data_IF_305665583378
#
_entry.id   IF_305665583378
#
_cell.length_a   1.000
_cell.length_b   1.000
_cell.length_c   1.000
_cell.angle_alpha   90.00
_cell.angle_beta   90.00
_cell.angle_gamma   90.00
#
_symmetry.space_group_name_H-M   'P 1'
#
loop_
_entity.id
_entity.type
_entity.pdbx_description
1 polymer ?
#
# COMPACT_ATOMS: atom_id res chain seq x y z
N UNK A 1 27.11 6.08 -33.74
CA UNK A 1 26.90 5.21 -34.02
C UNK A 1 25.37 4.83 -33.13
N UNK A 2 23.58 4.65 -33.79
CA UNK A 2 22.69 4.96 -33.14
C UNK A 2 22.15 2.98 -32.86
N UNK A 3 22.22 3.04 -31.29
CA UNK A 3 21.82 1.87 -30.95
C UNK A 3 20.76 2.18 -29.45
N UNK A 4 19.94 3.68 -30.14
CA UNK A 4 19.02 3.90 -28.99
C UNK A 4 17.25 3.54 -29.43
N UNK A 5 17.49 2.54 -31.08
CA UNK A 5 16.16 2.77 -31.34
C UNK A 5 15.46 1.28 -31.25
N UNK A 6 16.15 0.66 -30.04
CA UNK A 6 15.22 -0.78 -29.98
C UNK A 6 14.85 -1.17 -28.91
N UNK A 7 14.73 -0.16 -27.84
CA UNK A 7 13.68 -1.01 -26.65
C UNK A 7 12.49 -0.15 -26.41
N UNK A 8 12.32 0.94 -26.96
CA UNK A 8 11.58 1.98 -27.04
C UNK A 8 10.53 1.18 -28.28
N UNK A 9 10.32 0.49 -29.12
CA UNK A 9 10.06 -0.38 -30.34
C UNK A 9 9.81 -1.40 -29.67
N UNK A 10 10.41 -2.10 -28.47
CA UNK A 10 9.70 -3.09 -27.56
C UNK A 10 8.28 -3.16 -26.99
N UNK A 11 8.25 -2.25 -26.27
CA UNK A 11 6.74 -1.61 -25.35
C UNK A 11 5.64 -0.89 -26.79
N UNK A 12 6.09 -0.26 -27.63
CA UNK A 12 5.32 -0.07 -29.27
C UNK A 12 5.10 -0.93 -29.59
N UNK A 13 5.74 -2.09 -29.73
CA UNK A 13 5.42 -2.98 -30.94
C UNK A 13 4.51 -4.06 -29.78
N UNK A 14 4.80 -4.19 -28.14
CA UNK A 14 4.02 -5.63 -27.68
C UNK A 14 2.55 -4.90 -27.52
N UNK A 15 2.08 -3.38 -27.78
CA UNK A 15 0.87 -2.98 -27.75
C UNK A 15 0.00 -3.08 -29.00
N UNK A 16 0.72 -3.69 -30.09
CA UNK A 16 -0.19 -3.98 -31.28
C UNK A 16 -1.48 -5.17 -30.79
N UNK A 17 -2.57 -4.70 -31.88
CA UNK A 17 -3.68 -5.62 -31.35
C UNK A 17 -3.20 -7.23 -31.31
N UNK A 18 -3.51 -7.52 -30.08
CA UNK A 18 -3.33 -9.39 -30.04
C UNK A 18 -4.80 -9.61 -31.31
N UNK A 19 -4.52 -10.76 -31.86
CA UNK A 19 -5.40 -11.48 -32.53
C UNK A 19 -7.00 -11.65 -31.43
N UNK A 20 -8.14 -11.07 -32.46
CA UNK A 20 -9.55 -11.00 -31.75
C UNK A 20 -9.81 -12.36 -30.78
N UNK A 21 -9.36 -12.89 -29.85
CA UNK A 21 -9.29 -13.80 -28.91
C UNK A 21 -10.91 -14.08 -29.16
N UNK A 22 -11.15 -15.59 -28.85
CA UNK A 22 -12.51 -15.73 -29.73
C UNK A 22 -13.14 -16.13 -28.12
N UNK A 23 -12.51 -16.18 -26.92
CA UNK A 23 -13.22 -16.65 -25.61
C UNK A 23 -12.86 -15.24 -24.54
N UNK A 24 -13.49 -15.05 -23.46
CA UNK A 24 -13.44 -14.62 -22.48
C UNK A 24 -11.59 -15.29 -21.76
N UNK A 25 -11.68 -16.50 -21.54
CA UNK A 25 -10.78 -17.17 -21.65
C UNK A 25 -9.16 -17.04 -22.56
N UNK A 26 -9.22 -16.95 -23.47
CA UNK A 26 -8.78 -16.93 -24.64
C UNK A 26 -7.70 -15.51 -24.26
N UNK A 27 -8.71 -14.26 -24.04
CA UNK A 27 -8.58 -13.25 -23.92
C UNK A 27 -7.01 -13.29 -22.64
N UNK A 28 -7.51 -13.48 -21.90
CA UNK A 28 -7.51 -13.60 -20.32
C UNK A 28 -5.62 -14.24 -20.47
N UNK A 29 -5.95 -15.52 -21.16
CA UNK A 29 -4.24 -16.67 -21.14
C UNK A 29 -3.77 -15.31 -22.47
N UNK A 30 -3.85 -14.30 -23.42
CA UNK A 30 -3.09 -13.83 -23.58
C UNK A 30 -2.63 -12.58 -23.66
N UNK A 31 -3.66 -12.45 -22.49
CA UNK A 31 -3.29 -10.99 -21.40
C UNK A 31 -2.29 -11.36 -20.62
N UNK A 32 -2.40 -12.31 -19.91
CA UNK A 32 -1.64 -13.19 -19.19
C UNK A 32 -0.14 -12.93 -19.53
N UNK A 33 -0.15 -13.67 -20.54
CA UNK A 33 0.96 -13.95 -21.07
C UNK A 33 2.08 -12.77 -21.36
N UNK A 34 1.26 -11.80 -22.33
CA UNK A 34 1.79 -10.36 -22.66
C UNK A 34 2.08 -9.76 -21.54
N UNK A 35 1.20 -9.63 -20.10
CA UNK A 35 2.05 -8.84 -18.90
C UNK A 35 3.04 -10.00 -18.06
N UNK A 36 3.20 -11.21 -18.66
CA UNK A 36 4.12 -11.96 -17.87
C UNK A 36 5.30 -11.66 -18.39
N UNK A 37 5.57 -11.30 -19.85
CA UNK A 37 6.76 -10.83 -20.56
C UNK A 37 6.96 -9.59 -20.46
N UNK A 38 6.17 -8.59 -20.08
CA UNK A 38 6.43 -7.29 -19.44
C UNK A 38 7.23 -7.35 -17.99
N UNK A 39 7.20 -8.23 -17.19
CA UNK A 39 7.31 -7.97 -16.18
C UNK A 39 8.85 -8.47 -15.71
N UNK A 40 8.65 -9.27 -16.65
CA UNK A 40 10.22 -9.87 -17.07
C UNK A 40 11.35 -8.72 -17.30
N UNK A 41 11.29 -8.86 -18.52
CA UNK A 41 11.85 -7.07 -18.92
C UNK A 41 11.86 -6.31 -18.00
N UNK A 42 10.92 -5.74 -17.06
CA UNK A 42 11.05 -4.55 -15.80
C UNK A 42 11.60 -5.25 -14.65
N UNK A 43 11.65 -6.66 -14.50
CA UNK A 43 12.63 -6.78 -13.55
C UNK A 43 13.88 -6.70 -13.77
N UNK A 44 14.33 -7.36 -15.02
CA UNK A 44 15.61 -7.21 -15.62
C UNK A 44 15.91 -5.66 -15.43
N UNK A 45 15.44 -4.20 -15.88
CA UNK A 45 15.47 -3.02 -15.43
C UNK A 45 16.08 -2.88 -14.01
N UNK A 46 14.33 -3.21 -13.08
CA UNK A 46 15.18 -2.43 -12.30
C UNK A 46 16.21 -3.28 -11.45
N UNK A 47 16.65 -4.87 -11.57
CA UNK A 47 17.73 -5.19 -10.99
C UNK A 47 19.39 -4.15 -11.07
N UNK A 48 18.97 -3.30 -12.83
CA UNK A 48 20.30 -2.82 -13.12
C UNK A 48 20.24 -1.08 -12.34
N UNK A 49 18.74 -0.77 -12.55
CA UNK A 49 18.70 0.47 -11.85
C UNK A 49 19.31 0.52 -10.19
N UNK A 50 18.50 -1.09 -9.42
CA UNK A 50 19.05 -1.15 -8.24
C UNK A 50 20.50 -1.49 -7.49
N UNK A 51 21.59 -1.94 -8.88
CA UNK A 51 22.93 -2.32 -8.82
C UNK A 51 23.32 -1.12 -8.67
N UNK A 52 23.43 -0.12 -10.03
CA UNK A 52 23.55 1.10 -10.13
C UNK A 52 23.39 2.61 -9.05
N UNK A 53 22.37 2.14 -8.50
CA UNK A 53 22.09 2.93 -7.04
C UNK A 53 23.15 2.82 -5.64
N UNK A 54 23.29 1.52 -5.63
CA UNK A 54 24.69 1.17 -4.06
C UNK A 54 25.69 1.91 -4.56
N UNK A 55 26.05 2.16 -5.88
CA UNK A 55 27.50 3.13 -5.87
C UNK A 55 27.45 4.62 -6.27
N UNK A 56 26.00 4.83 -6.08
CA UNK A 56 25.78 6.32 -5.90
C UNK A 56 26.09 7.11 -4.02
N UNK A 57 26.73 8.67 -4.68
CA UNK A 57 27.44 8.86 -3.27
C UNK A 57 25.64 9.71 -2.98
N UNK A 58 25.43 10.12 -2.12
CA UNK A 58 24.43 10.80 -1.52
C UNK A 58 23.94 12.22 -2.14
N UNK A 59 24.51 13.12 -2.60
CA UNK A 59 24.89 14.10 -3.55
C UNK A 59 23.74 14.01 -5.26
N UNK A 60 24.82 12.14 -5.49
CA UNK A 60 23.70 11.92 -7.24
C UNK A 60 22.78 11.66 -6.57
N UNK A 61 22.36 10.79 -5.69
CA UNK A 61 21.31 10.24 -5.52
C UNK A 61 20.33 11.44 -5.23
N UNK A 62 20.46 12.20 -4.41
CA UNK A 62 19.99 13.97 -4.07
C UNK A 62 19.63 14.37 -5.74
N UNK A 63 20.63 15.52 -6.77
CA UNK A 63 20.26 14.89 -7.97
C UNK A 63 19.70 13.80 -8.83
N UNK A 64 19.28 12.88 -9.01
CA UNK A 64 18.94 11.85 -9.20
C UNK A 64 17.52 11.96 -9.39
N UNK A 65 17.21 12.18 -7.92
CA UNK A 65 15.55 12.23 -7.21
C UNK A 65 15.12 13.36 -7.59
N UNK A 66 15.66 14.45 -7.59
CA UNK A 66 15.19 16.12 -8.14
C UNK A 66 15.55 15.67 -9.57
N UNK A 67 16.06 15.72 -10.68
CA UNK A 67 15.71 15.64 -11.78
C UNK A 67 14.90 14.68 -12.24
N UNK A 68 14.49 13.31 -12.19
CA UNK A 68 13.46 12.58 -11.86
C UNK A 68 12.11 13.33 -11.82
N UNK A 69 12.20 13.49 -10.67
CA UNK A 69 10.78 14.18 -9.91
C UNK A 69 10.88 15.37 -11.32
N UNK A 70 11.11 16.09 -11.39
CA UNK A 70 11.22 17.33 -12.69
C UNK A 70 10.20 16.67 -14.03
N UNK A 71 11.20 15.47 -14.47
CA UNK A 71 11.27 14.69 -16.01
C UNK A 71 9.86 14.33 -15.71
N UNK A 72 9.29 13.78 -14.71
CA UNK A 72 8.60 12.90 -14.33
C UNK A 72 6.97 13.53 -14.43
N UNK A 73 6.95 14.84 -13.72
CA UNK A 73 5.91 15.41 -13.98
C UNK A 73 5.54 16.18 -14.91
N UNK A 74 6.17 15.95 -16.42
CA UNK A 74 5.81 16.28 -17.66
C UNK A 74 5.58 14.90 -18.51
N UNK A 75 5.47 14.36 -18.21
CA UNK A 75 4.93 12.61 -19.11
C UNK A 75 3.23 12.70 -18.92
N UNK A 76 2.83 12.56 -19.50
CA UNK A 76 1.57 12.77 -20.63
C UNK A 76 0.79 11.06 -20.30
N UNK A 77 0.95 10.64 -18.91
CA UNK A 77 0.27 9.16 -18.50
C UNK A 77 -0.74 9.11 -18.18
N UNK A 78 -1.32 8.59 -18.36
CA UNK A 78 -3.09 8.08 -17.73
C UNK A 78 -2.87 8.12 -16.60
N UNK A 79 -1.59 7.09 -15.30
CA UNK A 79 -1.41 7.50 -13.99
C UNK A 79 -1.85 9.16 -13.48
N UNK A 80 -0.94 10.08 -14.59
CA UNK A 80 -0.61 11.43 -13.98
C UNK A 80 -2.26 12.16 -14.04
N UNK A 81 -3.21 11.62 -14.90
CA UNK A 81 -4.31 11.80 -15.19
C UNK A 81 -4.99 11.51 -14.06
N UNK A 82 -5.16 10.35 -13.28
CA UNK A 82 -5.82 9.98 -12.44
C UNK A 82 -4.90 10.58 -11.11
N UNK A 83 -3.60 10.72 -11.30
CA UNK A 83 -2.98 12.03 -9.53
C UNK A 83 -3.47 13.38 -9.78
N UNK A 84 -3.98 13.77 -10.86
CA UNK A 84 -4.34 15.34 -11.28
C UNK A 84 -5.93 15.16 -10.31
N UNK A 85 -6.64 13.53 -10.97
CA UNK A 85 -8.05 13.88 -10.64
C UNK A 85 -8.19 13.04 -8.78
N UNK A 86 -7.44 12.73 -8.65
CA UNK A 86 -7.17 12.38 -6.34
C UNK A 86 -6.88 13.49 -5.91
N UNK A 87 -6.00 14.65 -6.67
CA UNK A 87 -6.14 16.07 -6.60
C UNK A 87 -7.00 16.83 -5.84
N UNK A 88 -8.02 16.50 -6.51
CA UNK A 88 -9.36 17.42 -6.32
C UNK A 88 -9.82 16.56 -4.85
N UNK A 89 -9.55 15.66 -4.49
CA UNK A 89 -10.16 15.26 -3.13
C UNK A 89 -9.65 16.15 -1.98
N UNK A 90 -8.37 16.46 -2.31
CA UNK A 90 -7.90 17.34 -1.45
C UNK A 90 -8.74 18.41 -0.70
N UNK A 91 -8.93 18.73 0.44
CA UNK A 91 -10.11 19.76 1.40
C UNK A 91 -8.60 20.32 1.80
N UNK A 92 -7.49 20.09 1.74
CA UNK A 92 -6.24 21.19 2.56
C UNK A 92 -5.17 21.46 1.77
N UNK A 93 -4.31 22.03 1.95
CA UNK A 93 -2.87 22.35 1.50
C UNK A 93 -1.94 21.05 2.14
N UNK A 94 -1.14 20.14 1.39
CA UNK A 94 -0.38 19.11 1.87
C UNK A 94 0.18 19.38 3.55
N UNK A 95 1.19 20.83 3.08
CA UNK A 95 2.01 21.20 4.05
C UNK A 95 1.05 21.26 5.41
N UNK A 96 -0.41 21.42 5.50
CA UNK A 96 -0.63 21.32 6.96
C UNK A 96 -1.30 19.91 7.03
N UNK A 97 -1.36 18.84 7.15
CA UNK A 97 -1.74 17.75 7.50
C UNK A 97 -0.23 17.42 8.34
N UNK A 98 -1.16 16.42 9.60
CA UNK A 98 -0.48 16.00 10.63
C UNK A 98 0.68 15.55 10.17
N UNK A 99 1.83 14.94 10.84
CA UNK A 99 2.83 14.06 11.04
C UNK A 99 2.08 13.04 12.21
N UNK A 100 2.85 11.52 11.48
CA UNK A 100 2.22 10.33 12.07
C UNK A 100 2.62 10.40 13.65
N UNK A 101 1.79 9.93 14.50
CA UNK A 101 2.12 9.71 16.06
C UNK A 101 2.87 8.75 16.04
N UNK A 102 3.49 8.72 17.12
CA UNK A 102 3.76 6.93 17.74
C UNK A 102 2.89 6.37 17.98
N UNK A 103 2.56 4.80 17.45
CA UNK A 103 1.40 4.14 17.85
C UNK A 103 1.32 4.24 19.67
N UNK A 104 0.14 4.33 19.81
CA UNK A 104 -0.54 4.46 21.22
C UNK A 104 -0.70 3.26 21.73
N UNK A 105 -0.30 2.46 22.87
CA UNK A 105 -0.71 1.21 23.39
C UNK A 105 -1.78 1.58 24.79
N UNK A 106 -2.37 0.53 25.32
CA UNK A 106 -3.18 0.60 25.75
C UNK A 106 -2.50 0.65 27.18
N UNK A 107 -2.61 1.65 28.25
CA UNK A 107 -2.06 1.43 29.69
C UNK A 107 -2.57 0.27 30.82
N UNK A 108 -1.57 -0.46 30.93
CA UNK A 108 -1.76 -1.86 31.78
C UNK A 108 -2.46 -1.53 33.18
N UNK A 109 -2.28 -0.07 33.92
CA UNK A 109 -3.05 0.33 35.09
C UNK A 109 -3.90 0.60 34.83
N UNK A 110 -4.76 1.24 33.78
CA UNK A 110 -5.98 1.56 33.35
C UNK A 110 -6.48 0.03 32.85
N UNK A 111 -6.14 -0.57 32.05
CA UNK A 111 -7.15 -1.74 31.44
C UNK A 111 -6.89 -3.14 31.87
N UNK A 112 -5.64 -2.82 32.77
CA UNK A 112 -5.31 -4.08 33.17
C UNK A 112 -4.59 -4.37 35.14
N UNK A 113 -5.28 -3.36 35.95
CA UNK A 113 -5.18 -2.57 36.91
C UNK A 113 -4.53 -3.94 38.16
N UNK A 114 -5.10 -5.28 37.69
CA UNK A 114 -4.71 -6.28 39.25
C UNK A 114 -2.66 -6.78 38.84
N UNK A 115 -2.95 -6.88 37.44
CA UNK A 115 -1.66 -7.44 36.21
C UNK A 115 -1.13 -6.16 35.56
N UNK A 116 -0.24 -5.19 36.54
CA UNK A 116 0.19 -4.14 35.68
C UNK A 116 1.32 -4.65 34.95
N UNK A 117 1.61 -4.87 33.79
CA UNK A 117 2.80 -5.50 33.06
C UNK A 117 3.69 -4.38 32.82
N UNK A 118 5.16 -4.21 33.36
CA UNK A 118 5.73 -2.70 32.63
C UNK A 118 5.75 -3.10 31.09
N UNK A 119 5.32 -1.73 30.28
CA UNK A 119 5.44 -1.42 28.57
C UNK A 119 6.94 -1.61 28.45
N UNK A 120 7.77 -1.69 27.37
CA UNK A 120 8.68 -1.28 26.59
C UNK A 120 8.90 -1.30 25.21
N UNK A 121 8.71 -0.26 24.67
CA UNK A 121 9.06 -0.16 22.90
C UNK A 121 10.12 -0.90 22.68
N UNK A 122 10.26 -1.95 21.73
CA UNK A 122 10.91 -2.40 20.99
C UNK A 122 11.59 -1.63 19.85
N UNK A 123 12.89 -1.82 19.31
CA UNK A 123 13.31 -0.64 18.63
C UNK A 123 13.04 -1.52 17.18
N UNK A 124 12.81 -0.90 16.02
CA UNK A 124 12.29 -1.56 14.77
C UNK A 124 13.42 -2.73 14.07
N UNK A 125 14.80 -2.38 14.70
CA UNK A 125 15.61 -3.48 14.63
C UNK A 125 15.85 -4.58 15.33
N UNK A 126 15.23 -4.62 16.20
CA UNK A 126 15.23 -5.55 17.19
C UNK A 126 15.01 -7.13 16.21
N UNK A 127 15.49 -7.85 16.89
CA UNK A 127 15.55 -9.29 16.43
C UNK A 127 13.86 -10.01 16.47
N UNK A 128 13.72 -9.84 17.65
CA UNK A 128 12.18 -9.82 18.11
C UNK A 128 11.25 -8.79 17.59
N UNK A 129 11.06 -7.93 16.53
CA UNK A 129 10.17 -7.19 16.09
C UNK A 129 10.89 -7.37 14.90
N UNK A 130 11.70 -7.94 14.12
CA UNK A 130 12.05 -8.36 12.82
C UNK A 130 11.30 -9.78 12.49
N UNK A 131 11.19 -10.86 13.69
CA UNK A 131 10.82 -11.89 13.88
C UNK A 131 9.19 -11.73 13.51
N UNK A 132 8.87 -11.25 14.85
CA UNK A 132 7.19 -10.88 14.86
C UNK A 132 6.94 -10.50 13.32
N UNK A 133 7.24 -9.27 12.72
CA UNK A 133 6.24 -8.70 11.28
C UNK A 133 7.08 -9.46 10.54
N UNK A 134 7.75 -10.32 10.43
CA UNK A 134 7.38 -11.29 9.35
C UNK A 134 6.50 -12.44 9.01
N UNK A 135 5.90 -12.46 10.67
CA UNK A 135 5.01 -13.50 10.93
C UNK A 135 3.32 -13.05 11.28
N UNK A 136 3.89 -11.84 11.67
CA UNK A 136 1.77 -11.12 12.06
C UNK A 136 2.17 -9.67 11.62
N UNK A 137 2.72 -9.28 10.38
CA UNK A 137 2.64 -7.90 9.72
C UNK A 137 3.65 -7.96 8.56
N UNK A 138 3.56 -9.18 7.73
CA UNK A 138 4.44 -9.19 6.85
C UNK A 138 4.66 -7.90 5.73
N UNK A 139 5.40 -7.23 5.37
CA UNK A 139 5.40 -6.25 4.60
C UNK A 139 5.63 -6.41 2.83
N UNK A 140 3.80 -6.21 2.62
CA UNK A 140 3.34 -6.36 1.33
C UNK A 140 4.72 -6.43 -0.15
N UNK A 141 4.64 -7.68 -0.98
CA UNK A 141 5.51 -7.57 -1.50
C UNK A 141 6.10 -6.01 -2.59
N UNK A 142 6.36 -5.64 -3.00
CA UNK A 142 6.64 -4.26 -3.96
C UNK A 142 5.46 -3.20 -2.96
N UNK A 143 5.59 -2.85 -2.14
CA UNK A 143 4.57 -1.85 -1.08
C UNK A 143 5.43 -0.49 -1.46
N UNK A 144 4.55 0.34 -1.75
CA UNK A 144 4.33 1.84 -2.13
C UNK A 144 5.56 2.46 -0.32
N UNK A 145 6.36 2.91 -0.92
CA UNK A 145 6.95 4.02 0.13
C UNK A 145 6.38 5.46 0.43
N UNK A 146 5.50 5.19 1.31
CA UNK A 146 4.52 6.38 1.02
C UNK A 146 4.93 7.49 2.14
N UNK A 147 4.94 8.67 1.91
CA UNK A 147 5.18 9.99 2.66
C UNK A 147 3.79 9.64 3.01
N UNK A 148 2.71 9.84 2.21
CA UNK A 148 1.37 9.92 2.72
C UNK A 148 0.44 8.64 3.06
N UNK A 149 0.11 8.95 4.31
CA UNK A 149 -1.25 7.17 4.41
C UNK A 149 -2.23 8.18 5.00
N UNK A 150 -3.37 7.09 4.74
CA UNK A 150 -4.79 7.69 5.45
C UNK A 150 -4.46 6.20 6.28
N UNK A 151 -4.64 7.36 7.91
CA UNK A 151 -5.28 6.67 9.41
C UNK A 151 -6.39 6.10 8.88
N UNK A 152 -6.81 5.10 9.07
CA UNK A 152 -8.28 4.93 9.76
C UNK A 152 -9.49 5.01 10.87
N UNK A 153 -8.25 5.29 11.62
CA UNK A 153 -9.36 5.32 12.93
C UNK A 153 -8.89 6.93 12.93
N UNK A 154 -8.11 8.04 12.60
CA UNK A 154 -8.51 9.60 12.73
C UNK A 154 -9.57 9.45 11.82
N UNK A 155 -9.58 9.11 10.72
CA UNK A 155 -10.35 9.24 8.72
C UNK A 155 -9.29 10.45 8.16
N UNK A 156 -8.18 10.59 8.89
CA UNK A 156 -7.62 11.63 8.68
C UNK A 156 -6.23 11.10 7.77
N UNK A 157 -5.44 11.87 6.46
CA UNK A 157 -4.00 11.69 6.23
C UNK A 157 -3.38 12.14 7.24
N UNK A 158 -1.95 10.97 7.47
CA UNK A 158 -1.15 11.58 8.22
C UNK A 158 0.25 11.46 7.20
N UNK A 159 1.66 12.34 7.55
CA UNK A 159 2.58 12.17 6.91
C UNK A 159 3.36 11.67 7.33
N UNK A 160 4.37 10.41 7.22
CA UNK A 160 5.51 9.93 7.59
C UNK A 160 6.49 10.74 8.35
N UNK A 161 6.34 9.80 9.88
CA UNK A 161 7.46 11.19 10.96
C UNK A 161 8.85 10.31 10.19
N UNK A 162 9.17 9.45 9.35
CA UNK A 162 10.85 9.39 9.01
C UNK A 162 11.44 9.69 7.98
N UNK A 163 12.23 10.16 8.07
CA UNK A 163 13.04 11.19 7.08
C UNK A 163 13.51 10.40 6.01
N UNK A 164 13.54 9.44 6.29
CA UNK A 164 13.93 8.16 5.06
C UNK A 164 12.62 8.28 4.07
N UNK A 165 11.34 8.50 4.59
CA UNK A 165 9.64 8.90 3.62
C UNK A 165 9.88 10.54 3.65
N UNK A 166 10.07 11.39 3.87
CA UNK A 166 9.83 12.82 3.66
C UNK A 166 9.74 12.54 2.00
N UNK A 167 8.65 13.86 1.73
CA UNK A 167 8.18 14.39 0.30
C UNK A 167 9.37 14.55 -1.01
N UNK A 168 11.05 14.91 -0.59
CA UNK A 168 12.04 14.76 -1.81
C UNK A 168 13.36 13.62 -0.87
N UNK A 169 13.02 13.10 -0.10
CA UNK A 169 13.88 11.83 0.50
C UNK A 169 13.96 11.00 -0.67
N UNK A 170 15.43 11.00 -1.34
CA UNK A 170 15.65 10.12 -3.02
C UNK A 170 15.79 8.93 -2.58
N UNK A 171 16.02 7.96 -1.08
CA UNK A 171 15.58 6.82 -1.17
C UNK A 171 14.10 6.35 -1.60
N UNK A 172 12.84 7.12 -1.50
CA UNK A 172 11.82 7.14 -1.51
C UNK A 172 11.67 7.25 -2.74
N UNK A 173 11.97 8.72 -3.26
CA UNK A 173 11.49 8.42 -4.76
C UNK A 173 12.02 7.47 -6.01
N UNK A 174 13.50 7.17 -5.18
CA UNK A 174 13.70 6.14 -6.14
C UNK A 174 12.96 4.85 -6.03
N UNK A 175 12.69 4.64 -5.03
CA UNK A 175 12.24 3.10 -4.44
C UNK A 175 10.58 3.21 -5.54
N UNK A 176 10.33 4.15 -5.12
CA UNK A 176 8.67 4.43 -5.72
C UNK A 176 8.47 4.47 -7.62
N UNK A 177 10.13 4.92 -8.03
CA UNK A 177 10.31 5.30 -9.45
C UNK A 177 10.66 3.59 -10.03
N UNK A 178 11.09 2.70 -9.35
CA UNK A 178 11.41 1.61 -9.54
C UNK A 178 10.20 0.58 -9.35
N UNK A 179 9.12 0.87 -8.93
CA UNK A 179 7.65 0.78 -8.73
C UNK A 179 6.83 0.73 -10.25
N UNK A 180 7.82 1.90 -10.89
CA UNK A 180 6.80 2.53 -11.80
C UNK A 180 6.00 3.39 -11.16
N UNK A 181 5.95 3.85 -10.05
CA UNK A 181 5.19 5.12 -10.02
C UNK A 181 5.78 6.42 -9.77
N UNK A 182 5.23 7.29 -10.62
CA UNK A 182 5.62 9.03 -10.66
C UNK A 182 5.48 9.44 -8.87
N UNK A 183 5.72 10.76 -8.82
CA UNK A 183 5.60 11.43 -7.70
C UNK A 183 4.21 11.94 -7.57
N UNK A 184 4.18 12.36 -5.64
CA UNK A 184 2.75 12.32 -5.31
C UNK A 184 1.90 10.97 -5.85
N UNK A 185 1.86 9.86 -6.15
CA UNK A 185 1.19 8.82 -6.54
C UNK A 185 0.88 8.44 -4.95
N UNK A 186 1.34 8.18 -4.20
CA UNK A 186 0.97 7.70 -2.51
C UNK A 186 0.37 8.38 -2.03
N UNK A 187 0.35 9.68 -1.67
CA UNK A 187 -0.61 11.11 -1.74
C UNK A 187 -2.28 10.65 -2.49
N UNK A 188 -2.04 10.25 -3.82
CA UNK A 188 -3.39 9.95 -4.48
C UNK A 188 -3.93 8.39 -4.02
N UNK A 189 -3.07 7.44 -3.71
CA UNK A 189 -3.96 6.55 -3.22
C UNK A 189 -4.14 6.37 -1.67
N UNK A 190 -3.65 7.23 -0.81
CA UNK A 190 -4.11 7.89 0.65
C UNK A 190 -5.19 8.73 0.63
N UNK A 191 -5.97 9.51 -0.71
CA UNK A 191 -6.95 10.27 -1.03
C UNK A 191 -7.89 9.64 -1.08
N UNK A 192 -7.39 8.63 -2.31
CA UNK A 192 -8.65 7.45 -2.52
C UNK A 192 -8.87 7.32 -1.67
N UNK A 193 -8.09 6.22 -0.89
CA UNK A 193 -8.75 5.28 0.39
C UNK A 193 -9.50 6.11 1.10
N UNK A 194 -9.16 7.71 1.69
CA UNK A 194 -10.37 8.24 2.52
C UNK A 194 -11.23 8.59 1.79
N UNK A 195 -11.26 8.64 0.80
CA UNK A 195 -13.13 9.30 -0.39
C UNK A 195 -13.44 7.82 -0.50
N UNK A 196 -13.25 6.27 -0.13
CA UNK A 196 -13.63 5.28 0.21
C UNK A 196 -14.60 4.70 1.30
N UNK A 197 -13.73 5.39 2.21
CA UNK A 197 -14.29 5.55 3.83
C UNK A 197 -15.01 6.20 4.23
N UNK A 198 -16.78 5.66 4.40
CA UNK A 198 -17.56 5.88 4.69
C UNK A 198 -17.41 6.29 6.29
N UNK A 199 -16.99 5.83 7.00
CA UNK A 199 -16.64 5.85 8.29
C UNK A 199 -17.25 5.03 9.28
N UNK A 200 -18.15 3.71 8.77
CA UNK A 200 -19.08 3.24 9.50
C UNK A 200 -18.02 2.17 10.98
N UNK A 201 -17.14 2.06 10.29
CA UNK A 201 -15.67 1.34 11.06
C UNK A 201 -15.01 2.47 12.11
N UNK A 202 -14.97 3.20 12.52
CA UNK A 202 -14.48 4.18 12.31
C UNK A 202 -13.70 4.12 13.84
N UNK A 203 -14.88 4.07 14.73
CA UNK A 203 -14.52 3.23 16.25
C UNK A 203 -13.39 1.91 16.34
N UNK A 204 -13.98 1.27 15.56
CA UNK A 204 -13.27 -0.04 15.64
C UNK A 204 -11.71 -0.39 15.07
N UNK A 205 -11.83 1.08 14.05
CA UNK A 205 -10.57 0.99 13.27
C UNK A 205 -9.21 1.52 14.29
N UNK A 206 -10.08 2.73 15.12
CA UNK A 206 -9.54 3.62 15.89
C UNK A 206 -8.49 2.62 16.97
N UNK A 207 -9.62 1.37 18.14
CA UNK A 207 -9.01 0.73 18.79
C UNK A 207 -8.49 -0.09 18.12
N UNK A 208 -8.07 -0.62 17.02
CA UNK A 208 -7.00 -1.51 16.45
C UNK A 208 -5.86 -1.03 15.89
N UNK A 209 -5.93 0.65 15.98
CA UNK A 209 -4.71 1.11 15.31
C UNK A 209 -4.11 1.34 16.74
N UNK A 210 -3.89 1.10 17.69
CA UNK A 210 -2.92 1.22 18.74
C UNK A 210 -2.13 -0.13 18.42
N UNK A 211 -0.91 -0.01 19.09
CA UNK A 211 0.34 -0.84 18.87
C UNK A 211 0.12 -2.16 19.40
N UNK A 212 0.08 -3.35 18.57
CA UNK A 212 0.57 -4.74 19.37
C UNK A 212 1.52 -5.03 20.41
N UNK A 213 0.57 -5.50 21.54
CA UNK A 213 1.38 -6.09 22.71
C UNK A 213 1.81 -7.47 22.98
N UNK A 214 3.09 -7.65 23.35
CA UNK A 214 3.49 -9.16 23.96
C UNK A 214 2.65 -9.53 25.34
N UNK A 215 2.54 -10.71 26.01
CA UNK A 215 2.70 -11.22 27.66
C UNK A 215 3.60 -10.53 28.25
N UNK A 216 4.93 -10.18 27.66
CA UNK A 216 6.26 -9.88 28.44
C UNK A 216 6.65 -8.60 28.75
N UNK A 217 5.20 -7.79 27.95
CA UNK A 217 5.41 -6.51 28.07
C UNK A 217 6.58 -5.91 26.93
N UNK A 218 6.73 -6.06 25.95
CA UNK A 218 7.10 -5.66 24.69
C UNK A 218 5.97 -4.91 23.76
N UNK A 219 6.60 -3.44 23.33
CA UNK A 219 5.46 -3.50 22.21
C UNK A 219 6.08 -3.02 21.13
N UNK A 220 5.18 -3.26 20.09
CA UNK A 220 5.46 -3.65 18.52
C UNK A 220 5.72 -2.35 17.68
N UNK A 221 6.55 -2.13 16.68
CA UNK A 221 6.15 -0.69 15.52
C UNK A 221 4.80 -1.21 14.53
N UNK A 222 3.71 -2.16 14.82
CA UNK A 222 2.74 -2.30 14.44
C UNK A 222 1.49 -2.64 14.78
N UNK A 223 0.16 -2.21 14.39
CA UNK A 223 -0.83 -2.65 14.86
C UNK A 223 -1.05 -3.62 15.26
N UNK A 224 -2.61 -3.75 16.37
CA UNK A 224 -3.33 -5.07 16.41
C UNK A 224 -4.20 -4.82 15.29
N UNK A 225 -4.63 -4.41 14.51
CA UNK A 225 -5.18 -4.74 13.22
C UNK A 225 -4.25 -5.32 12.48
N UNK A 226 -2.95 -4.95 12.42
CA UNK A 226 -2.24 -6.02 11.17
C UNK A 226 -2.23 -7.28 11.77
N UNK A 227 -1.43 -7.45 13.23
CA UNK A 227 -1.68 -8.59 13.60
C UNK A 227 -2.69 -9.55 13.87
N UNK A 228 -4.09 -8.81 14.12
CA UNK A 228 -4.98 -9.86 13.70
C UNK A 228 -5.37 -10.03 11.89
N UNK A 229 -5.09 -9.60 11.46
CA UNK A 229 -4.97 -9.92 9.85
C UNK A 229 -4.20 -10.49 9.62
N UNK A 230 -3.03 -11.38 10.35
CA UNK A 230 -1.85 -11.78 9.80
C UNK A 230 -2.73 -13.23 9.40
N UNK A 231 -3.95 -13.91 10.12
CA UNK A 231 -4.34 -14.92 10.12
C UNK A 231 -3.31 -16.06 11.00
N UNK A 232 -2.61 -15.71 11.92
CA UNK A 232 -1.97 -16.70 12.98
C UNK A 232 -2.44 -16.15 14.21
N UNK A 233 -1.82 -17.43 14.33
CA UNK A 233 -1.95 -16.95 16.11
C UNK A 233 -1.36 -16.20 17.21
N UNK A 234 -1.61 -15.42 17.42
CA UNK A 234 -1.19 -14.45 17.80
C UNK A 234 -1.11 -14.38 19.97
N UNK A 235 0.24 -13.45 20.19
CA UNK A 235 0.00 -13.56 21.68
C UNK A 235 -1.39 -12.55 22.16
N UNK A 236 -2.01 -12.92 22.97
CA UNK A 236 -3.33 -11.79 23.92
C UNK A 236 -3.33 -11.44 24.96
N UNK A 237 -2.47 -10.71 25.50
CA UNK A 237 -2.51 -10.04 26.72
C UNK A 237 -3.72 -9.65 27.03
N UNK A 238 -4.03 -9.55 28.69
CA UNK A 238 -5.38 -9.19 28.64
C UNK A 238 -5.32 -7.47 28.94
N UNK A 239 -4.09 -6.98 28.66
CA UNK A 239 -4.39 -5.18 28.92
C UNK A 239 -4.84 -5.10 27.45
N UNK A 240 -4.67 -6.02 26.00
CA UNK A 240 -4.97 -5.41 24.84
C UNK A 240 -6.18 -5.78 24.05
N UNK A 241 -6.89 -6.90 25.18
CA UNK A 241 -7.78 -7.49 24.90
C UNK A 241 -8.76 -7.02 25.37
N UNK A 242 -8.69 -6.41 26.68
CA UNK A 242 -9.64 -5.42 27.86
C UNK A 242 -9.47 -4.24 27.60
N UNK A 243 -8.52 -3.55 26.63
CA UNK A 243 -8.62 -2.05 26.42
C UNK A 243 -9.44 -2.18 24.80
N UNK A 244 -9.09 -3.28 24.23
CA UNK A 244 -9.68 -3.12 23.21
C UNK A 244 -11.68 -2.98 23.56
N UNK A 245 -11.56 -4.41 24.95
CA UNK A 245 -13.36 -4.07 25.06
C UNK A 245 -13.71 -3.04 25.79
N UNK A 246 -12.66 -2.36 26.88
CA UNK A 246 -13.24 -1.06 27.31
C UNK A 246 -13.63 0.26 26.49
N UNK A 247 -12.46 -0.08 25.48
CA UNK A 247 -12.59 1.01 24.15
C UNK A 247 -14.07 1.00 23.42
N UNK A 248 -14.30 -0.35 23.14
CA UNK A 248 -15.51 -0.25 21.75
C UNK A 248 -16.74 -0.49 22.74
N UNK A 249 -16.60 -0.79 23.66
CA UNK A 249 -17.81 -1.02 24.89
C UNK A 249 -18.24 -0.22 26.16
N UNK A 250 -17.33 0.22 26.86
CA UNK A 250 -17.51 1.21 27.58
C UNK A 250 -17.48 0.71 28.82
N UNK A 251 -17.12 -0.85 28.87
CA UNK A 251 -17.63 -1.38 30.29
C UNK A 251 -16.32 -2.26 30.58
N UNK A 252 -16.42 -1.89 32.12
CA UNK A 252 -14.96 -1.93 32.74
C UNK A 252 -14.87 -3.16 33.79
N UNK A 253 -15.97 -3.93 33.86
CA UNK A 253 -16.80 -4.54 35.01
C UNK A 253 -17.19 -6.09 34.75
N UNK A 254 -17.45 -6.49 33.34
CA UNK A 254 -18.01 -8.06 33.01
C UNK A 254 -16.32 -8.51 33.13
N UNK A 255 -14.93 -8.06 32.16
CA UNK A 255 -14.00 -8.91 31.80
C UNK A 255 -13.07 -7.52 32.95
N UNK A 256 -12.31 -8.75 34.22
CA UNK A 256 -11.31 -8.29 34.44
C UNK A 256 -10.04 -8.54 34.80
N UNK A 257 -9.33 -8.02 34.34
CA UNK A 257 -7.42 -9.22 34.50
C UNK A 257 -7.95 -9.81 35.97
N UNK A 258 -6.90 -10.99 35.89
CA UNK A 258 -6.61 -11.96 35.04
C UNK A 258 -7.92 -12.36 34.59
N UNK A 259 -8.21 -12.46 33.41
CA UNK A 259 -9.42 -12.86 32.50
C UNK A 259 -9.44 -14.65 32.64
N UNK A 260 -10.23 -15.09 32.85
CA UNK A 260 -10.30 -16.99 33.49
C UNK A 260 -10.27 -17.27 32.53
N UNK A 261 -9.87 -18.43 32.07
CA UNK A 261 -9.87 -18.98 31.02
C UNK A 261 -11.39 -19.50 29.92
N UNK A 262 -12.15 -19.68 31.39
CA UNK A 262 -13.94 -19.77 31.13
C UNK A 262 -14.37 -18.79 30.20
N UNK A 263 -13.58 -17.04 30.42
CA UNK A 263 -14.44 -16.53 29.75
C UNK A 263 -13.73 -15.96 27.91
N UNK A 264 -12.38 -16.50 27.89
CA UNK A 264 -11.87 -15.98 27.21
C UNK A 264 -12.29 -16.20 25.72
N UNK A 265 -13.39 -17.48 25.49
CA UNK A 265 -14.15 -17.98 24.45
C UNK A 265 -15.33 -16.35 24.44
N UNK A 266 -15.77 -16.70 25.38
CA UNK A 266 -16.99 -15.38 25.17
C UNK A 266 -16.08 -13.94 24.87
N UNK A 267 -15.09 -13.21 25.81
CA UNK A 267 -14.17 -12.37 25.46
C UNK A 267 -13.98 -12.13 23.59
N UNK A 268 -12.85 -12.97 23.13
CA UNK A 268 -12.08 -13.07 22.21
C UNK A 268 -13.15 -13.60 20.68
N UNK A 269 -13.85 -14.65 20.83
CA UNK A 269 -14.15 -15.07 19.43
C UNK A 269 -15.48 -14.55 19.65
N UNK A 270 -16.59 -14.22 21.05
CA UNK A 270 -17.85 -13.62 20.68
C UNK A 270 -18.40 -12.30 20.76
N UNK A 271 -17.05 -11.45 21.12
CA UNK A 271 -17.48 -10.29 21.49
C UNK A 271 -15.89 -9.52 20.57
N UNK A 272 -14.80 -9.29 20.37
CA UNK A 272 -14.19 -8.91 19.80
C UNK A 272 -13.92 -9.34 18.42
N UNK A 273 -13.76 -10.67 18.27
CA UNK A 273 -13.62 -10.97 16.91
C UNK A 273 -14.43 -10.58 15.86
N UNK A 274 -16.02 -10.40 15.81
CA UNK A 274 -17.27 -9.86 14.94
C UNK A 274 -16.69 -8.63 15.11
N UNK A 275 -16.25 -7.66 16.10
CA UNK A 275 -15.76 -5.93 15.68
C UNK A 275 -14.80 -5.80 14.66
N UNK A 276 -14.01 -6.94 14.83
CA UNK A 276 -12.39 -7.12 13.98
C UNK A 276 -12.78 -7.81 12.90
N UNK A 277 -13.64 -8.75 12.67
CA UNK A 277 -14.06 -8.91 11.31
C UNK A 277 -15.05 -7.92 10.48
N UNK A 278 -16.04 -7.15 11.17
CA UNK A 278 -16.59 -6.02 10.11
C UNK A 278 -15.73 -4.86 10.06
N UNK A 279 -14.65 -4.53 10.91
CA UNK A 279 -13.70 -3.68 10.55
C UNK A 279 -12.84 -3.72 9.49
N UNK A 280 -11.99 -4.93 9.40
CA UNK A 280 -11.45 -5.79 8.29
C UNK A 280 -12.15 -5.80 7.29
N UNK A 281 -13.59 -6.40 7.30
CA UNK A 281 -14.39 -6.73 5.78
C UNK A 281 -14.99 -5.06 5.19
N UNK A 282 -14.52 -4.36 6.01
CA UNK A 282 -14.86 -2.56 5.33
C UNK A 282 -13.98 -2.47 5.17
N UNK A 283 -12.50 -2.56 5.55
CA UNK A 283 -10.86 -1.54 5.38
C UNK A 283 -10.61 -2.12 4.30
N UNK A 284 -10.18 -3.59 4.19
CA UNK A 284 -9.34 -4.34 3.20
C UNK A 284 -9.72 -4.13 1.65
N UNK A 285 -11.17 -4.22 1.31
CA UNK A 285 -11.60 -4.47 0.00
C UNK A 285 -11.20 -2.84 -0.58
N UNK A 286 -11.44 -1.42 0.55
CA UNK A 286 -11.35 -0.01 0.17
C UNK A 286 -9.81 0.04 -0.06
N UNK A 287 -8.72 -0.61 1.01
CA UNK A 287 -7.30 -0.56 0.23
C UNK A 287 -7.57 -1.40 -0.52
N UNK A 288 -7.67 -2.20 -0.78
CA UNK A 288 -7.83 -3.12 -2.03
C UNK A 288 -7.78 -2.01 -3.51
N UNK A 289 -9.38 -1.58 -3.72
CA UNK A 289 -9.43 -0.30 -4.71
C UNK A 289 -8.80 0.61 -4.38
N UNK A 290 -8.26 1.14 -3.95
CA UNK A 290 -7.14 2.62 -3.64
C UNK A 290 -6.02 2.02 -4.38
N UNK A 291 -5.33 0.79 -3.60
CA UNK A 291 -3.88 0.28 -4.27
C UNK A 291 -3.89 0.34 -5.60
N UNK A 292 -4.89 -0.43 -6.03
CA UNK A 292 -5.67 -0.65 -7.76
C UNK A 292 -5.93 0.31 -8.86
N UNK A 293 -5.97 2.00 -7.81
CA UNK A 293 -6.06 2.84 -8.49
C UNK A 293 -4.95 3.32 -9.66
N UNK A 294 -3.56 3.18 -8.78
CA UNK A 294 -2.86 3.94 -9.93
C UNK A 294 -1.68 2.94 -10.39
N UNK A 295 -2.14 1.33 -9.44
CA UNK A 295 -1.36 0.29 -9.87
C UNK A 295 -1.58 -0.71 -10.64
N UNK A 296 -1.00 -1.36 -12.07
CA UNK A 296 -1.85 -2.59 -12.49
C UNK A 296 -1.54 -3.60 -11.80
N UNK A 297 -1.00 -3.85 -11.11
CA UNK A 297 -0.64 -5.27 -10.14
C UNK A 297 0.01 -5.12 -8.78
N UNK A 298 -0.65 -4.06 -7.86
CA UNK A 298 -0.67 -4.29 -6.42
C UNK A 298 -0.07 -5.68 -5.82
N UNK A 299 0.28 -5.85 -4.94
CA UNK A 299 0.37 -6.77 -3.95
C UNK A 299 -0.97 -6.59 -2.83
N UNK A 300 -2.37 -7.56 -2.57
CA UNK A 300 -2.75 -7.03 -1.71
C UNK A 300 -3.06 -7.48 -1.39
N UNK A 301 -3.58 -7.28 0.39
CA UNK A 301 -2.91 -7.58 1.99
C UNK A 301 -4.33 -8.77 1.75
N UNK A 302 -4.76 -9.36 2.93
CA UNK A 302 -6.02 -10.44 2.89
C UNK A 302 -6.56 -11.14 2.37
N UNK A 303 -5.58 -11.59 0.89
CA UNK A 303 -6.15 -12.66 -0.18
C UNK A 303 -7.09 -11.88 -1.72
N UNK A 304 -6.96 -10.76 -1.48
CA UNK A 304 -7.56 -10.18 -2.33
C UNK A 304 -6.83 -10.26 -3.61
N UNK A 305 -5.31 -10.72 -3.75
CA UNK A 305 -4.81 -10.86 -4.92
C UNK A 305 -5.53 -11.21 -6.43
N UNK A 306 -6.64 -11.56 -6.14
CA UNK A 306 -7.32 -12.25 -6.94
C UNK A 306 -8.53 -11.71 -7.84
N UNK A 307 -8.49 -10.56 -6.96
CA UNK A 307 -8.89 -9.36 -7.31
C UNK A 307 -9.11 -8.42 -8.42
N UNK A 308 -7.77 -8.20 -8.28
CA UNK A 308 -7.28 -6.88 -9.18
C UNK A 308 -8.08 -6.67 -10.48
N UNK A 309 -8.15 -7.43 -11.45
CA UNK A 309 -8.83 -7.31 -12.34
C UNK A 309 -10.31 -6.83 -12.36
N UNK A 310 -11.00 -7.54 -11.41
CA UNK A 310 -12.22 -7.23 -10.87
C UNK A 310 -12.17 -6.00 -10.29
N UNK A 311 -11.28 -5.03 -9.56
CA UNK A 311 -11.11 -3.52 -9.13
C UNK A 311 -10.99 -3.22 -9.98
N UNK A 312 -9.98 -3.42 -11.18
CA UNK A 312 -9.77 -2.33 -12.64
C UNK A 312 -11.34 -2.29 -13.40
N UNK A 313 -11.99 -3.35 -13.51
CA UNK A 313 -13.10 -3.38 -13.98
C UNK A 313 -14.12 -2.63 -13.45
N UNK A 314 -14.06 -2.13 -12.41
CA UNK A 314 -15.00 -1.99 -11.41
C UNK A 314 -14.49 -0.23 -11.50
N UNK A 315 -13.26 0.14 -11.30
CA UNK A 315 -13.17 1.18 -11.40
C UNK A 315 -12.92 1.87 -13.02
N UNK A 316 -13.36 1.55 -13.74
CA UNK A 316 -13.59 1.45 -15.55
C UNK A 316 -15.03 1.59 -15.61
N UNK A 317 -15.84 1.31 -15.21
CA UNK A 317 -17.24 0.78 -14.70
C UNK A 317 -17.67 2.42 -14.01
N UNK A 318 -17.04 3.24 -12.69
CA UNK A 318 -17.63 4.34 -12.41
C UNK A 318 -16.88 5.41 -12.88
N UNK A 319 -16.33 5.43 -14.23
CA UNK A 319 -15.56 6.18 -14.87
C UNK A 319 -14.27 7.05 -14.00
N UNK A 320 -13.45 6.43 -13.55
CA UNK A 320 -12.79 6.66 -12.32
C UNK A 320 -13.05 7.84 -11.66
N UNK A 321 -14.32 7.88 -10.73
CA UNK A 321 -14.68 8.90 -9.93
C UNK A 321 -14.96 7.81 -9.00
N UNK A 322 -13.72 8.00 -7.65
CA UNK A 322 -13.82 8.18 -6.53
C UNK A 322 -15.42 8.36 -5.43
N UNK A 323 -15.91 9.39 -5.55
CA UNK A 323 -17.29 9.58 -5.09
C UNK A 323 -18.19 8.54 -5.56
N UNK A 324 -18.07 8.25 -7.10
CA UNK A 324 -19.07 7.18 -7.49
C UNK A 324 -18.84 5.77 -7.47
N UNK A 325 -17.55 5.69 -6.85
CA UNK A 325 -17.64 4.32 -6.29
C UNK A 325 -17.83 4.49 -4.30
N UNK A 326 -17.31 4.98 -4.03
CA UNK A 326 -18.05 5.14 -2.65
C UNK A 326 -19.62 5.52 -2.03
N UNK A 327 -20.43 5.91 -3.03
CA UNK A 327 -21.74 6.13 -3.07
C UNK A 327 -21.93 4.58 -3.18
N UNK A 328 -21.51 3.23 -3.97
CA UNK A 328 -21.67 2.21 -4.61
C UNK A 328 -21.59 1.29 -3.27
N UNK A 329 -20.38 1.77 -2.60
CA UNK A 329 -19.72 0.84 -1.31
C UNK A 329 -20.76 1.70 -0.63
N UNK A 330 -21.12 2.34 -0.20
CA UNK A 330 -22.47 2.72 1.02
C UNK A 330 -23.75 1.91 0.41
N UNK A 331 -24.18 2.17 -0.55
CA UNK A 331 -25.37 1.45 -0.55
C UNK A 331 -25.28 -0.31 -0.63
N UNK A 332 -24.28 -0.73 -0.52
CA UNK A 332 -24.04 -2.08 -0.54
C UNK A 332 -23.27 -2.10 1.18
N UNK A 333 -24.21 -2.21 2.07
CA UNK A 333 -23.09 -2.41 3.80
C UNK A 333 -22.60 -3.85 3.38
N UNK A 334 -23.23 -4.73 2.55
CA UNK A 334 -22.46 -6.61 2.87
C UNK A 334 -21.59 -6.51 1.16
N UNK A 335 -20.20 -6.50 1.79
CA UNK A 335 -19.49 -6.04 0.23
C UNK A 335 -19.26 -7.21 -0.22
N UNK A 336 -19.32 -8.56 0.85
CA UNK A 336 -18.99 -9.86 0.27
C UNK A 336 -20.00 -10.14 -0.89
N UNK A 337 -21.00 -9.74 -0.43
CA UNK A 337 -22.46 -10.15 -0.83
C UNK A 337 -22.65 -9.22 -2.75
N UNK A 338 -22.09 -7.86 -2.32
CA UNK A 338 -21.70 -6.80 -3.41
C UNK A 338 -20.61 -7.54 -4.45
N UNK A 339 -19.42 -7.85 -4.31
CA UNK A 339 -18.38 -8.32 -4.81
C UNK A 339 -18.76 -9.40 -5.32
N UNK A 340 -19.62 -10.21 -5.11
CA UNK A 340 -19.65 -11.79 -5.38
C UNK A 340 -20.78 -11.17 -6.47
N UNK A 341 -21.75 -10.28 -6.26
CA UNK A 341 -22.86 -9.70 -7.44
C UNK A 341 -22.07 -9.31 -8.50
N UNK A 342 -21.54 -8.39 -8.07
CA UNK A 342 -20.26 -7.49 -9.06
C UNK A 342 -19.41 -8.93 -9.68
N UNK A 343 -18.42 -9.72 -9.07
CA UNK A 343 -17.80 -10.56 -10.29
C UNK A 343 -18.69 -11.93 -10.87
N UNK A 344 -20.58 -11.90 -10.36
CA UNK A 344 -21.15 -12.85 -11.37
C UNK A 344 -21.55 -11.73 -13.04
N UNK A 345 -21.59 -10.60 -11.99
CA UNK A 345 -21.94 -9.38 -13.01
C UNK A 345 -20.95 -9.51 -14.25
N UNK A 346 -19.35 -9.43 -13.97
CA UNK A 346 -18.69 -9.50 -15.16
C UNK A 346 -18.34 -10.76 -16.12
N UNK A 347 -18.85 -12.16 -15.23
CA UNK A 347 -18.85 -13.24 -16.40
C UNK A 347 -20.15 -13.04 -17.10
N UNK A 348 -21.33 -12.32 -17.29
CA UNK A 348 -22.19 -11.90 -17.91
C UNK A 348 -21.89 -10.81 -19.02
N UNK A 349 -21.01 -10.27 -18.69
CA UNK A 349 -20.47 -9.08 -19.63
C UNK A 349 -18.94 -8.86 -20.18
N UNK A 350 -18.94 -9.85 -21.07
CA UNK A 350 -17.30 -10.22 -21.44
C UNK A 350 -16.63 -8.37 -21.39
N UNK A 351 -17.26 -7.81 -22.69
CA UNK A 351 -16.88 -6.22 -22.53
C UNK A 351 -16.43 -5.77 -21.28
N UNK A 352 -17.05 -5.62 -19.88
CA UNK A 352 -16.32 -5.13 -18.90
C UNK A 352 -15.44 -6.00 -17.91
N UNK A 353 -15.39 -7.31 -18.11
CA UNK A 353 -14.28 -8.33 -17.81
C UNK A 353 -12.52 -7.51 -19.00
N UNK A 354 -12.94 -7.21 -20.50
CA UNK A 354 -11.77 -6.85 -21.73
C UNK A 354 -11.50 -5.66 -20.89
N UNK A 355 -12.14 -4.88 -20.11
CA UNK A 355 -12.15 -3.11 -20.35
C UNK A 355 -11.39 -3.81 -18.99
N UNK A 356 -11.51 -4.14 -17.60
CA UNK A 356 -10.46 -4.26 -16.76
C UNK A 356 -9.10 -4.77 -17.02
N UNK A 357 -9.09 -5.59 -17.59
CA UNK A 357 -8.03 -5.78 -18.46
C UNK A 357 -7.27 -4.95 -19.16
N UNK A 358 -7.72 -4.15 -20.01
CA UNK A 358 -7.32 -2.96 -20.73
C UNK A 358 -6.86 -1.95 -19.90
N UNK A 359 -7.41 -1.38 -18.98
CA UNK A 359 -6.99 -0.73 -17.62
C UNK A 359 -6.12 -0.98 -16.79
N UNK A 360 -5.44 -2.36 -16.59
CA UNK A 360 -4.69 -3.23 -16.14
C UNK A 360 -3.38 -3.11 -17.23
N UNK A 361 -3.34 -2.73 -18.19
CA UNK A 361 -2.48 -3.05 -19.63
C UNK A 361 -1.50 -1.36 -19.48
N UNK A 362 -3.10 -0.39 -19.88
CA UNK A 362 -2.64 0.87 -19.51
C UNK A 362 -1.43 1.52 -17.90
N UNK A 363 -2.44 1.46 -17.20
CA UNK A 363 -1.45 1.39 -16.34
C UNK A 363 -0.47 0.60 -15.95
N UNK A 364 -0.20 -0.39 -16.70
CA UNK A 364 1.45 -1.40 -16.79
C UNK A 364 2.49 -0.66 -17.83
N UNK A 365 1.58 -0.19 -18.98
CA UNK A 365 2.72 0.90 -19.62
C UNK A 365 2.94 2.43 -19.01
N UNK A 366 2.11 2.72 -18.37
CA UNK A 366 2.56 3.59 -17.48
C UNK A 366 3.41 3.41 -16.48
N UNK A 367 3.46 2.39 -15.64
CA UNK A 367 4.18 1.95 -14.89
C UNK A 367 5.73 1.82 -15.20
N UNK A 368 5.68 0.83 -16.71
CA UNK A 368 7.19 0.98 -17.43
C UNK A 368 7.41 2.45 -17.88
N UNK A 369 7.05 3.27 -18.47
CA UNK A 369 7.28 4.51 -19.30
C UNK A 369 8.06 5.36 -17.92
N UNK A 370 7.72 5.44 -16.50
CA UNK A 370 8.14 5.60 -15.55
C UNK A 370 9.51 5.27 -14.93
N UNK A 371 9.61 3.61 -15.05
CA UNK A 371 11.25 2.78 -14.90
C UNK A 371 11.71 3.27 -16.09
N UNK A 372 11.69 3.42 -17.71
CA UNK A 372 12.09 3.83 -18.75
C UNK A 372 12.82 5.52 -18.19
N UNK A 373 12.02 6.41 -17.61
CA UNK A 373 12.17 7.52 -17.29
C UNK A 373 13.39 7.41 -16.29
N UNK A 374 13.62 7.37 -15.12
CA UNK A 374 14.39 6.90 -14.27
C UNK A 374 15.59 6.22 -14.81
N UNK A 375 15.94 5.31 -15.56
CA UNK A 375 17.01 4.62 -16.82
C UNK A 375 17.24 5.57 -16.96
N UNK A 376 16.57 6.76 -17.83
CA UNK A 376 17.29 7.39 -18.96
C UNK A 376 17.65 8.81 -18.04
N UNK A 377 17.07 9.33 -17.29
CA UNK A 377 17.74 10.27 -16.29
C UNK A 377 18.68 9.50 -15.46
N UNK A 378 19.47 8.26 -15.68
CA UNK A 378 20.81 7.91 -14.72
C UNK A 378 21.77 7.86 -15.54
N UNK A 379 20.98 7.25 -16.90
CA UNK A 379 21.74 7.60 -18.51
C UNK A 379 22.52 8.69 -18.62
N UNK A 380 21.65 10.15 -18.67
CA UNK A 380 22.24 10.91 -18.99
C UNK A 380 22.94 12.16 -17.83
N UNK A 381 22.68 11.66 -16.72
CA UNK A 381 23.87 12.00 -15.22
C UNK A 381 25.30 10.97 -15.65
N UNK A 382 25.09 9.88 -16.20
CA UNK A 382 26.38 9.05 -16.46
C UNK A 382 26.17 8.45 -15.18
N UNK A 383 25.25 7.99 -14.38
CA UNK A 383 25.41 6.87 -12.87
C UNK A 383 25.16 5.36 -13.42
N UNK A 384 24.92 4.95 -14.61
CA UNK A 384 25.02 3.85 -15.34
C UNK A 384 26.41 2.94 -15.18
N UNK A 385 26.39 1.74 -14.87
CA UNK A 385 27.60 1.18 -15.21
C UNK A 385 28.79 0.97 -14.29
N UNK A 386 28.54 1.61 -13.02
CA UNK A 386 29.43 1.73 -11.95
C UNK A 386 29.44 0.76 -11.04
N UNK A 387 30.62 0.09 -11.26
CA UNK A 387 31.24 -1.35 -10.54
C UNK A 387 31.64 -1.13 -9.39
N UNK A 388 32.04 0.25 -8.73
CA UNK A 388 32.65 0.71 -7.74
C UNK A 388 32.12 1.99 -7.55
N UNK A 389 32.11 2.15 -5.70
CA UNK A 389 31.97 3.77 -5.26
C UNK A 389 33.41 4.59 -5.82
N UNK A 390 32.88 5.99 -6.47
CA UNK A 390 33.78 6.76 -7.01
C UNK A 390 34.64 7.02 -5.60
N UNK A 391 36.03 7.21 -5.49
CA UNK A 391 36.45 7.68 -4.65
C UNK A 391 36.60 9.11 -4.06
N UNK A 392 36.75 9.81 -2.70
CA UNK A 392 36.11 11.01 -2.38
C UNK A 392 37.28 12.00 -3.39
N UNK A 393 36.64 12.66 -3.23
CA UNK A 393 37.72 13.94 -4.17
C UNK A 393 38.63 14.48 -3.11
N UNK A 394 39.68 14.04 -3.40
CA UNK A 394 41.02 14.47 -2.81
C UNK A 394 40.45 15.96 -2.47
N UNK A 395 40.83 16.87 -1.34
CA UNK A 395 40.33 18.16 -1.29
C UNK A 395 41.42 18.82 -2.05
N UNK A 396 41.04 19.63 -2.85
CA UNK A 396 42.08 20.94 -3.28
C UNK A 396 43.06 21.53 -2.38
N UNK A 397 44.52 20.65 -2.15
CA UNK A 397 45.49 21.53 -1.51
C UNK A 397 45.62 22.70 -1.64
N UNK A 398 45.48 23.00 -0.21
CA UNK A 398 44.85 24.75 -0.04
C UNK A 398 46.64 24.74 -0.13
#
# INVERSE_FOLDING_TARGET
MPRAWLCSTIAAALLAAAPAAQTPAEYAAAHDAKLGALRRAAEQQVRELEDAWQYLRASERRELAEFYTAQARTLESHQRKLIALAGKLSDRDTSLWPVEHELAFYDPKVHAPRQPIKRKRLAPNDHKVISAQQELAPPLPRAVHATWRYDWGTRGLVRAAAPALAEDAPERVFANACLGLPPDADLAIALVARALDDGAQASTQAAFAHAYTDRDGGVYPFTLYEAWSSGRDIEMPDVDTLGLYHELFNDFTRFVAPVPNKQHKQLYDATLFPRFAAARAHRAPREGLAQTWLRAQPALAEGYDAAVIRFHALWHYMNEQPPALAAALTDNSDWERYFTSWTASLAKQPTLYERGHERQLELYADEQAQRELLHKCMRELGLLGRTEMPKPESKPGG
#
